data_IF_174335611891
#
_entry.id   IF_174335611891
#
_cell.length_a   1.000
_cell.length_b   1.000
_cell.length_c   1.000
_cell.angle_alpha   90.00
_cell.angle_beta   90.00
_cell.angle_gamma   90.00
#
_symmetry.space_group_name_H-M   'P 1'
#
loop_
_entity.id
_entity.type
_entity.pdbx_description
1 polymer ?
#
# COMPACT_ATOMS: atom_id res chain seq x y z
N UNK A 1 0.75 -17.49 12.67
CA UNK A 1 1.06 -16.12 12.15
C UNK A 1 2.24 -16.25 11.36
N UNK A 2 2.82 -17.58 10.71
CA UNK A 2 4.56 -17.56 10.19
C UNK A 2 4.85 -16.78 8.74
N UNK A 3 3.68 -16.00 7.75
CA UNK A 3 3.93 -15.49 6.76
C UNK A 3 4.63 -14.68 6.69
N UNK A 4 3.92 -13.71 7.76
CA UNK A 4 4.11 -12.38 7.95
C UNK A 4 5.87 -11.86 9.14
N UNK A 5 6.44 -11.33 8.45
CA UNK A 5 7.44 -10.91 8.86
C UNK A 5 7.73 -10.71 10.30
N UNK A 6 8.72 -10.96 10.91
CA UNK A 6 8.92 -10.75 12.35
C UNK A 6 8.85 -9.34 12.39
N UNK A 7 9.58 -8.32 11.67
CA UNK A 7 9.64 -7.38 11.71
C UNK A 7 8.24 -6.07 11.81
N UNK A 8 7.36 -6.72 11.39
CA UNK A 8 5.87 -5.94 11.03
C UNK A 8 5.04 -6.84 12.31
N UNK A 9 4.37 -6.12 12.38
CA UNK A 9 3.07 -5.77 13.51
C UNK A 9 1.81 -5.21 13.02
N UNK A 10 0.61 -6.32 12.26
CA UNK A 10 -0.49 -5.58 11.85
C UNK A 10 -1.18 -5.03 12.90
N UNK A 11 -1.79 -3.33 12.49
CA UNK A 11 -2.60 -2.49 13.40
C UNK A 11 -3.48 -2.38 12.62
N UNK A 12 -4.73 -2.38 13.20
CA UNK A 12 -6.16 -2.81 12.53
C UNK A 12 -6.66 -1.21 11.18
N UNK A 13 -6.11 -0.28 11.66
CA UNK A 13 -6.05 0.99 10.63
C UNK A 13 -4.90 0.34 9.63
N UNK A 14 -3.79 -0.86 9.45
CA UNK A 14 -2.93 -0.19 8.28
C UNK A 14 -3.47 -0.74 6.89
N UNK A 15 -3.34 0.21 5.97
CA UNK A 15 -3.77 0.04 4.96
C UNK A 15 -2.72 -0.17 3.70
N UNK A 16 -2.75 -1.44 2.91
CA UNK A 16 -2.11 -1.72 2.03
C UNK A 16 -2.72 -0.96 0.51
N UNK A 17 -1.24 -0.67 0.15
CA UNK A 17 -1.23 0.24 -1.23
C UNK A 17 -0.47 -0.09 -2.23
N UNK A 18 -1.66 -0.93 -3.37
CA UNK A 18 -0.36 -1.82 -4.44
C UNK A 18 -0.79 -1.45 -5.26
N UNK A 19 0.07 -2.03 -6.29
CA UNK A 19 0.04 -1.47 -7.55
C UNK A 19 -0.67 -2.54 -8.63
N UNK A 20 -0.51 -3.57 -7.92
CA UNK A 20 -1.56 -5.03 -8.51
C UNK A 20 -2.95 -4.97 -8.47
N UNK A 21 -3.52 -5.85 -9.47
CA UNK A 21 -5.20 -5.23 -9.77
C UNK A 21 -5.83 -6.18 -9.05
N UNK A 22 -6.89 -5.39 -8.82
CA UNK A 22 -8.27 -5.88 -7.68
C UNK A 22 -8.47 -7.22 -8.18
N UNK A 23 -8.42 -7.72 -9.60
CA UNK A 23 -8.68 -9.10 -9.85
C UNK A 23 -8.07 -10.29 -9.03
N UNK A 24 -6.79 -10.08 -8.69
CA UNK A 24 -6.31 -11.19 -7.74
C UNK A 24 -6.22 -10.40 -6.20
N UNK A 25 -6.44 -9.80 -6.09
CA UNK A 25 -6.16 -8.91 -4.51
C UNK A 25 -7.44 -9.31 -3.74
N UNK A 26 -8.23 -8.76 -4.35
CA UNK A 26 -9.56 -9.17 -3.65
C UNK A 26 -10.10 -10.83 -3.17
N UNK A 27 -9.40 -11.74 -3.31
CA UNK A 27 -9.30 -12.92 -2.94
C UNK A 27 -8.84 -12.76 -1.82
N UNK A 28 -7.15 -12.43 -2.31
CA UNK A 28 -6.44 -12.38 -1.10
C UNK A 28 -6.70 -11.20 0.49
N UNK A 29 -7.73 -10.26 -0.48
CA UNK A 29 -8.22 -9.32 1.07
C UNK A 29 -9.14 -10.38 1.98
N UNK A 30 -9.67 -10.88 1.37
CA UNK A 30 -10.65 -11.75 1.69
C UNK A 30 -10.66 -13.08 2.60
N UNK A 31 -9.22 -13.33 2.34
CA UNK A 31 -8.96 -14.93 2.55
C UNK A 31 -7.94 -14.29 4.30
N UNK A 32 -7.82 -12.82 4.40
CA UNK A 32 -6.64 -12.59 5.01
C UNK A 32 -7.43 -11.88 6.36
N UNK A 33 -8.92 -11.42 5.97
CA UNK A 33 -9.37 -10.44 6.58
C UNK A 33 -8.95 -8.57 6.68
N UNK A 34 -8.39 -8.22 5.58
CA UNK A 34 -7.51 -7.61 5.48
C UNK A 34 -8.62 -6.37 5.31
N UNK A 35 -8.45 -5.24 6.05
CA UNK A 35 -9.85 -4.18 6.46
C UNK A 35 -10.21 -3.44 5.12
N UNK A 36 -8.51 -2.87 4.77
CA UNK A 36 -8.42 -1.80 4.00
C UNK A 36 -7.31 -1.69 2.67
N UNK A 37 -7.65 -2.25 1.52
CA UNK A 37 -6.36 -2.62 0.60
C UNK A 37 -7.26 -1.80 -0.80
N UNK A 38 -5.82 -0.82 -1.00
CA UNK A 38 -6.31 0.08 -2.42
C UNK A 38 -5.58 -0.35 -3.44
N UNK A 39 -6.09 -1.05 -4.71
CA UNK A 39 -5.66 -1.64 -6.10
C UNK A 39 -5.27 -0.65 -7.32
N UNK A 40 -5.07 -1.41 -8.07
CA UNK A 40 -4.89 -1.15 -9.36
C UNK A 40 -6.42 -1.59 -9.99
N UNK A 41 -7.35 -0.95 -10.50
CA UNK A 41 -8.52 -1.67 -11.14
C UNK A 41 -8.68 -1.63 -12.97
N UNK A 42 -9.25 -2.45 -13.05
CA UNK A 42 -9.68 -2.42 -14.92
C UNK A 42 -11.40 -3.23 -14.78
N UNK A 43 -11.62 -2.03 -15.99
CA UNK A 43 -12.76 -2.54 -16.31
C UNK A 43 -13.22 -3.59 -16.45
N UNK A 44 -14.13 -4.79 -15.87
CA UNK A 44 -14.06 -5.73 -15.98
C UNK A 44 -14.39 -6.24 -17.66
N UNK A 45 -15.85 -5.48 -18.59
CA UNK A 45 -16.20 -6.23 -19.26
C UNK A 45 -14.83 -5.64 -20.86
N UNK A 46 -14.56 -4.30 -20.59
CA UNK A 46 -13.37 -4.19 -21.58
C UNK A 46 -11.77 -4.20 -21.48
N UNK A 47 -11.81 -4.39 -20.32
CA UNK A 47 -9.96 -4.82 -19.79
C UNK A 47 -9.40 -3.64 -19.85
N UNK A 48 -10.00 -2.19 -19.91
CA UNK A 48 -8.90 -1.67 -20.07
C UNK A 48 -8.96 -0.54 -18.27
N UNK A 49 -7.65 -0.16 -18.35
CA UNK A 49 -7.38 0.37 -17.14
C UNK A 49 -8.18 1.28 -16.64
N UNK A 50 -8.55 1.10 -15.99
CA UNK A 50 -9.59 2.43 -14.81
C UNK A 50 -8.92 3.62 -13.88
N UNK A 51 -8.06 2.49 -13.29
CA UNK A 51 -7.58 3.29 -12.16
C UNK A 51 -5.32 2.74 -12.07
N UNK A 52 -4.57 3.21 -12.01
CA UNK A 52 -3.24 2.45 -11.85
C UNK A 52 -2.92 3.21 -10.10
N UNK A 53 -2.52 2.54 -9.23
CA UNK A 53 -2.18 2.43 -7.80
C UNK A 53 -0.91 2.59 -8.04
N UNK A 54 -0.23 3.76 -8.70
CA UNK A 54 1.56 3.43 -8.67
C UNK A 54 1.80 4.77 -8.37
N UNK A 55 3.12 5.13 -7.58
CA UNK A 55 3.66 6.56 -7.40
C UNK A 55 2.76 7.61 -6.96
N UNK A 56 2.74 8.47 -7.53
CA UNK A 56 1.87 9.62 -6.81
C UNK A 56 0.55 9.45 -6.93
N UNK A 57 -0.01 8.61 -7.53
CA UNK A 57 -1.41 7.85 -8.17
C UNK A 57 -1.93 7.83 -5.87
N UNK A 58 -0.84 7.01 -5.59
CA UNK A 58 -1.30 6.05 -4.43
C UNK A 58 -1.15 7.33 -3.31
N UNK A 59 -0.44 8.47 -3.22
CA UNK A 59 -0.80 9.50 -2.39
C UNK A 59 -2.20 10.35 -2.66
N UNK A 60 -2.42 10.38 -3.76
CA UNK A 60 -3.34 11.22 -4.01
C UNK A 60 -4.62 10.09 -3.68
N UNK A 61 -5.23 9.00 -4.22
CA UNK A 61 -6.11 8.15 -3.36
C UNK A 61 -5.94 8.29 -1.92
N UNK A 62 -5.14 7.77 -1.34
CA UNK A 62 -4.98 8.01 0.11
C UNK A 62 -5.63 9.39 0.75
N UNK A 63 -5.10 10.61 -0.10
CA UNK A 63 -5.72 11.79 0.49
C UNK A 63 -6.78 11.41 0.30
N UNK A 64 -7.65 11.14 -0.57
CA UNK A 64 -9.06 10.91 -0.72
C UNK A 64 -9.41 10.36 -0.30
N UNK A 65 -9.45 9.00 0.44
CA UNK A 65 -9.59 8.23 1.27
C UNK A 65 -10.30 8.65 2.91
N UNK A 66 -8.83 9.02 3.10
CA UNK A 66 -8.35 9.59 5.03
C UNK A 66 -8.29 11.35 4.86
N UNK A 67 -8.60 11.92 3.94
CA UNK A 67 -8.64 13.71 4.04
C UNK A 67 -7.13 14.61 3.43
N UNK A 68 -6.92 14.98 3.22
CA UNK A 68 -5.90 15.90 2.54
C UNK A 68 -4.77 16.20 3.76
N UNK A 69 -5.18 16.29 4.88
CA UNK A 69 -3.93 16.10 6.24
C UNK A 69 -3.54 15.05 6.91
N UNK A 70 -3.97 13.37 5.92
CA UNK A 70 -3.79 12.36 6.56
C UNK A 70 -2.47 11.97 6.07
N UNK A 71 -1.82 11.62 7.03
CA UNK A 71 -0.18 11.48 7.06
C UNK A 71 -0.45 9.87 8.17
N UNK A 72 0.39 8.65 7.59
CA UNK A 72 0.92 7.48 8.20
C UNK A 72 1.65 7.67 8.96
N UNK A 73 1.66 7.06 10.18
CA UNK A 73 2.97 6.85 11.03
C UNK A 73 4.18 6.49 10.23
N UNK A 74 3.94 5.61 9.35
CA UNK A 74 4.98 4.57 9.04
C UNK A 74 4.34 3.73 7.35
N UNK A 75 5.69 4.01 7.08
CA UNK A 75 5.40 3.39 5.44
C UNK A 75 6.61 2.36 4.93
N UNK A 76 5.68 1.33 4.24
CA UNK A 76 7.10 0.51 3.98
C UNK A 76 6.83 0.02 3.16
N UNK A 77 7.73 -0.30 2.00
CA UNK A 77 7.94 -0.72 0.79
C UNK A 77 9.30 -1.48 0.41
N UNK A 78 9.10 -2.11 -0.59
CA UNK A 78 10.32 -3.16 -0.84
C UNK A 78 10.83 -1.94 -2.37
N UNK A 79 10.25 -0.46 -2.78
CA UNK A 79 10.02 -0.58 -4.20
C UNK A 79 10.06 1.22 -4.14
N UNK A 80 11.35 1.96 -4.92
CA UNK A 80 10.93 2.74 -4.92
C UNK A 80 10.33 3.94 -5.50
N UNK A 81 9.68 3.48 -6.48
CA UNK A 81 8.69 4.19 -7.19
C UNK A 81 7.28 4.46 -5.85
N UNK A 82 7.15 4.27 -4.72
CA UNK A 82 6.71 4.52 -3.58
C UNK A 82 7.43 5.26 -3.07
N UNK A 83 7.94 6.42 -3.52
CA UNK A 83 8.68 7.57 -2.87
C UNK A 83 7.98 8.34 -2.72
N UNK A 84 6.76 8.75 -3.42
CA UNK A 84 6.11 9.62 -3.07
C UNK A 84 4.90 9.59 -1.59
N UNK A 85 4.63 8.22 -1.41
CA UNK A 85 4.21 7.82 0.09
C UNK A 85 5.37 7.58 1.28
N UNK A 86 6.59 7.34 0.55
CA UNK A 86 7.45 6.98 2.17
C UNK A 86 7.81 8.82 2.41
N UNK A 87 7.86 9.92 1.65
CA UNK A 87 7.47 11.04 1.51
C UNK A 87 6.51 11.51 2.37
N UNK A 88 5.18 11.35 2.06
CA UNK A 88 3.84 11.42 2.98
C UNK A 88 4.37 11.06 4.28
N UNK A 89 4.60 9.85 4.82
CA UNK A 89 4.86 9.38 6.30
C UNK A 89 5.70 10.08 7.09
N UNK A 90 5.82 9.81 8.23
CA UNK A 90 5.99 10.38 9.37
C UNK A 90 7.40 9.49 9.57
N UNK A 91 7.70 8.26 9.07
CA UNK A 91 8.38 7.20 9.23
C UNK A 91 8.41 6.54 7.56
N UNK A 92 9.59 6.02 7.28
CA UNK A 92 9.16 5.43 5.93
C UNK A 92 10.37 3.93 5.87
N UNK A 93 9.98 3.13 5.21
CA UNK A 93 11.02 2.34 5.52
C UNK A 93 11.59 1.21 4.24
N UNK A 94 12.60 1.24 4.20
CA UNK A 94 12.83 -0.04 2.42
C UNK A 94 12.84 -1.12 3.07
N UNK A 95 12.27 -2.10 2.17
CA UNK A 95 12.23 -3.78 2.84
C UNK A 95 12.81 -4.47 1.64
N UNK A 96 13.60 -5.34 2.18
CA UNK A 96 14.33 -6.31 1.36
C UNK A 96 14.02 -7.53 2.07
N UNK A 97 13.39 -8.58 2.39
CA UNK A 97 13.36 -9.57 2.76
C UNK A 97 12.82 -9.89 3.93
N UNK A 98 13.57 -10.04 4.97
CA UNK A 98 13.50 -9.96 6.63
C UNK A 98 14.25 -8.49 7.07
N UNK A 99 15.26 -7.82 6.81
CA UNK A 99 15.69 -6.44 6.92
C UNK A 99 14.87 -5.70 6.22
N UNK A 100 14.58 -4.55 7.21
CA UNK A 100 14.09 -2.88 7.20
C UNK A 100 15.41 -1.81 7.55
N UNK A 101 14.82 -1.04 6.48
CA UNK A 101 16.00 -0.03 6.58
C UNK A 101 15.12 1.65 6.65
N UNK A 102 15.23 2.45 7.51
CA UNK A 102 14.60 3.91 7.67
C UNK A 102 15.35 4.78 6.76
N UNK A 103 14.21 5.03 5.88
CA UNK A 103 14.89 5.98 4.86
C UNK A 103 14.44 7.20 5.49
N UNK A 104 15.46 8.63 5.03
CA UNK A 104 15.03 9.80 5.32
C UNK A 104 14.93 10.38 3.91
N UNK A 105 13.78 10.73 4.27
CA UNK A 105 13.51 11.17 2.77
C UNK A 105 12.41 12.39 2.29
#
# INVERSE_FOLDING_TARGET
>A
MHKIKHWYHPQPDDVIMTGSFDYTMNEIQRRLGIKTMVCSTVNRDTLELEHLNFGTNKVKVFREMFGPDAVPDEFYSDNMIDLPMMKLARRAYLVHGNHIKQVNV
#
